data_IF_428964271464
#
_entry.id   IF_428964271464
#
_cell.length_a   1.000
_cell.length_b   1.000
_cell.length_c   1.000
_cell.angle_alpha   90.00
_cell.angle_beta   90.00
_cell.angle_gamma   90.00
#
_symmetry.space_group_name_H-M   'P 1'
#
loop_
_entity.id
_entity.type
_entity.pdbx_description
1 polymer ?
#
# COMPACT_ATOMS: atom_id res chain seq x y z
N UNK A 1 12.54 -4.13 -0.62
CA UNK A 1 12.84 -3.06 -0.80
C UNK A 1 11.73 -1.97 -0.26
N UNK A 2 10.75 -1.97 -0.24
CA UNK A 2 9.51 -0.81 -0.10
C UNK A 2 9.32 -1.37 1.34
N UNK A 3 9.51 -2.39 2.40
CA UNK A 3 9.43 -2.59 3.14
C UNK A 3 10.24 -2.10 4.26
N UNK A 4 11.94 -1.67 3.53
CA UNK A 4 12.47 -0.89 4.72
C UNK A 4 12.44 0.40 4.18
N UNK A 5 12.00 1.24 3.48
CA UNK A 5 11.55 2.52 3.16
C UNK A 5 10.48 2.55 4.11
N UNK A 6 9.14 1.81 4.08
CA UNK A 6 7.87 1.81 5.49
C UNK A 6 8.40 2.01 6.57
N UNK A 7 9.58 0.52 6.92
CA UNK A 7 10.03 0.78 8.38
C UNK A 7 11.06 2.23 8.77
N UNK A 8 11.63 2.60 8.35
CA UNK A 8 12.41 3.62 8.35
C UNK A 8 11.59 4.92 8.09
N UNK A 9 10.90 4.81 7.33
CA UNK A 9 9.84 6.16 7.69
C UNK A 9 8.59 6.40 8.93
N UNK A 10 8.72 5.35 8.96
CA UNK A 10 7.52 4.68 10.21
C UNK A 10 6.08 4.82 9.30
N UNK A 11 5.78 3.91 7.85
CA UNK A 11 5.14 4.34 7.39
C UNK A 11 4.06 2.95 7.52
N UNK A 12 2.69 2.84 7.51
CA UNK A 12 1.44 1.95 7.65
C UNK A 12 0.74 1.86 6.57
N UNK A 13 0.92 1.30 5.68
CA UNK A 13 0.55 1.06 4.43
C UNK A 13 -1.11 0.48 4.24
N UNK A 14 -1.94 1.09 3.72
CA UNK A 14 -3.16 0.92 2.96
C UNK A 14 -2.56 -0.36 1.41
N UNK A 15 -2.40 -1.31 1.19
CA UNK A 15 -2.07 -2.90 0.78
C UNK A 15 -2.82 -2.85 -0.52
N UNK A 16 -2.49 -2.26 -2.04
CA UNK A 16 -3.53 -3.13 -2.80
C UNK A 16 -2.84 -3.73 -3.69
N UNK A 17 -2.55 -5.04 -3.05
CA UNK A 17 -1.65 -5.83 -3.73
C UNK A 17 -2.00 -7.45 -3.84
N UNK A 18 -1.89 -8.34 -4.43
CA UNK A 18 -2.21 -9.70 -4.41
C UNK A 18 -1.64 -10.53 -3.31
N UNK A 19 -2.37 -11.57 -2.85
CA UNK A 19 -2.43 -12.06 -1.65
C UNK A 19 -1.25 -12.37 -1.26
N UNK A 20 -0.21 -13.59 -2.11
CA UNK A 20 1.20 -13.87 -2.05
C UNK A 20 2.15 -13.19 -1.95
N UNK A 21 1.96 -11.14 -2.41
CA UNK A 21 3.09 -10.62 -1.53
C UNK A 21 2.68 -10.14 -0.31
N UNK A 22 1.44 -10.02 0.50
CA UNK A 22 1.04 -9.81 1.65
C UNK A 22 1.75 -10.22 2.88
N UNK A 23 2.30 -11.35 3.15
CA UNK A 23 3.57 -11.68 4.13
C UNK A 23 4.34 -10.95 4.13
N UNK A 24 5.07 -10.28 2.67
CA UNK A 24 5.85 -9.75 2.87
C UNK A 24 6.51 -8.39 4.11
N UNK A 25 4.92 -7.87 3.93
CA UNK A 25 4.59 -6.80 4.76
C UNK A 25 4.40 -7.06 6.50
N UNK A 26 4.40 -8.09 7.03
CA UNK A 26 3.25 -8.51 8.26
C UNK A 26 4.28 -7.76 9.17
N UNK A 27 5.67 -7.66 9.00
CA UNK A 27 6.61 -6.33 9.69
C UNK A 27 6.56 -5.36 9.86
N UNK A 28 5.12 -4.78 9.30
CA UNK A 28 4.74 -3.53 9.26
C UNK A 28 3.46 -3.27 10.02
N UNK A 29 3.05 -1.92 10.04
CA UNK A 29 2.03 -2.06 11.38
C UNK A 29 1.07 -1.57 9.83
N UNK A 30 -0.26 -2.13 9.92
CA UNK A 30 -1.08 -1.75 8.95
C UNK A 30 -2.96 -1.03 9.67
N UNK A 31 -2.65 -0.69 10.67
CA UNK A 31 -3.50 -0.03 11.21
C UNK A 31 -3.20 1.74 11.13
N UNK A 32 -4.66 2.37 10.55
CA UNK A 32 -4.31 3.83 10.75
C UNK A 32 -3.76 4.58 9.34
N UNK A 33 -3.83 3.82 8.29
CA UNK A 33 -2.83 3.89 6.81
C UNK A 33 -2.58 5.50 6.70
N UNK A 34 -1.13 5.50 6.53
CA UNK A 34 -0.52 7.13 6.21
C UNK A 34 0.27 6.90 5.06
N UNK A 35 -0.31 5.66 4.23
CA UNK A 35 0.64 5.79 2.90
C UNK A 35 -0.31 4.51 1.92
N UNK A 36 -0.39 4.46 0.69
CA UNK A 36 -0.72 3.43 -0.07
C UNK A 36 0.37 2.65 -0.72
N UNK A 37 0.15 1.41 -0.80
CA UNK A 37 1.57 0.48 -1.56
C UNK A 37 0.04 -0.38 -2.36
N UNK A 38 0.42 0.43 -3.97
CA UNK A 38 0.13 -0.29 -5.39
C UNK A 38 0.94 -1.39 -5.72
N UNK A 39 0.94 -2.81 -6.06
CA UNK A 39 1.93 -3.66 -7.13
C UNK A 39 0.84 -4.48 -8.28
N UNK A 40 1.18 -5.60 -8.29
CA UNK A 40 0.51 -6.42 -9.33
C UNK A 40 -0.22 -6.94 -8.13
N UNK A 41 -2.11 -6.22 -8.28
CA UNK A 41 -3.34 -6.61 -7.59
C UNK A 41 -3.86 -7.74 -8.09
N UNK A 42 -3.50 -8.28 -9.36
CA UNK A 42 -4.26 -9.55 -10.13
C UNK A 42 -5.55 -9.21 -10.20
N UNK A 43 -6.80 -9.51 -10.05
CA UNK A 43 -8.06 -9.55 -9.40
C UNK A 43 -8.88 -8.79 -8.58
N UNK A 44 -7.42 -8.10 -7.60
CA UNK A 44 -7.76 -7.00 -6.52
C UNK A 44 -7.99 -6.01 -7.02
N UNK A 45 -7.65 -5.63 -8.06
CA UNK A 45 -7.28 -4.58 -8.79
C UNK A 45 -8.60 -4.13 -9.33
N UNK A 46 -9.65 -4.43 -8.33
CA UNK A 46 -11.03 -3.50 -8.96
C UNK A 46 -11.61 -2.23 -8.77
N UNK A 47 -12.06 -1.79 -9.62
CA UNK A 47 -12.28 0.08 -9.14
C UNK A 47 -12.88 0.12 -7.76
N UNK A 48 -13.54 -0.59 -7.08
CA UNK A 48 -13.70 -0.63 -5.71
C UNK A 48 -12.38 -0.59 -4.96
N UNK A 49 -11.34 -1.53 -4.88
CA UNK A 49 -10.69 -1.36 -3.89
C UNK A 49 -9.12 -0.01 -4.74
N UNK A 50 -9.57 0.10 -5.55
CA UNK A 50 -8.58 1.29 -6.48
C UNK A 50 -9.47 2.74 -5.80
N UNK A 51 -10.41 2.80 -5.62
CA UNK A 51 -11.76 3.72 -4.69
C UNK A 51 -10.86 3.55 -3.47
N UNK A 52 -11.13 2.72 -2.63
CA UNK A 52 -10.81 2.47 -0.82
C UNK A 52 -9.24 3.10 -1.37
N UNK A 53 -8.11 2.60 -2.03
CA UNK A 53 -7.10 3.06 -1.94
C UNK A 53 -6.78 4.64 -1.96
N UNK A 54 -7.24 4.92 -3.31
CA UNK A 54 -7.26 6.49 -3.63
C UNK A 54 -8.31 7.27 -2.71
N UNK A 55 -9.25 6.90 -1.74
CA UNK A 55 -9.80 7.58 -0.50
C UNK A 55 -8.54 8.02 0.69
N UNK A 56 -7.87 6.94 1.07
CA UNK A 56 -6.84 6.94 1.95
C UNK A 56 -6.10 7.78 1.36
N UNK A 57 -5.13 8.22 0.42
CA UNK A 57 -4.53 8.96 -0.30
C UNK A 57 -5.15 10.73 -0.17
N UNK A 58 -6.66 11.12 -0.28
CA UNK A 58 -6.91 12.11 -0.15
C UNK A 58 -7.96 12.18 1.27
N UNK A 59 -7.61 11.67 2.11
CA UNK A 59 -7.45 11.71 3.20
C UNK A 59 -6.41 12.54 3.89
N UNK A 60 -5.08 12.45 3.39
CA UNK A 60 -3.95 12.36 3.59
C UNK A 60 -3.89 14.01 3.89
N UNK A 61 -3.26 14.46 4.60
CA UNK A 61 -2.32 15.96 4.51
C UNK A 61 -0.98 15.74 3.96
N UNK A 62 -0.66 14.53 3.88
CA UNK A 62 0.51 14.45 2.83
C UNK A 62 0.86 12.74 2.45
N UNK A 63 -0.05 12.52 1.24
CA UNK A 63 -0.04 11.72 0.57
C UNK A 63 1.43 11.06 0.18
N UNK A 64 1.11 9.55 -0.08
CA UNK A 64 2.48 9.09 -0.04
C UNK A 64 1.83 7.72 -1.02
N UNK A 65 2.72 7.60 -2.49
CA UNK A 65 2.22 6.51 -3.26
C UNK A 65 3.34 5.41 -3.45
N UNK A 66 3.50 4.75 -3.55
CA UNK A 66 4.32 3.61 -3.49
C UNK A 66 3.58 2.58 -5.03
N UNK A 67 4.12 2.62 -5.70
CA UNK A 67 4.27 1.39 -6.98
C UNK A 67 5.05 0.38 -7.24
N UNK A 68 4.88 -0.56 -7.29
CA UNK A 68 5.71 -1.72 -7.09
C UNK A 68 5.65 -2.58 -8.02
N UNK A 69 5.92 -2.73 -9.31
CA UNK A 69 6.17 -3.14 -10.52
C UNK A 69 7.77 -3.73 -11.10
N UNK A 70 7.77 -4.52 -12.11
CA UNK A 70 8.79 -4.73 -12.64
C UNK A 70 9.02 -3.51 -14.04
N UNK A 71 9.11 -2.37 -14.07
CA UNK A 71 9.67 -2.14 -15.36
C UNK A 71 10.43 -2.33 -16.54
#
# INVERSE_FOLDING_TARGET
>A
AAVAVLKERGLRPHLLVYDGVVPEFDSVEKADPNCVVIGDAAEKFSYQNLNDAFRVLIGLENPVLFSLGRG
#
